data_IF_534821841336
#
_entry.id   IF_534821841336
#
_cell.length_a   1.000
_cell.length_b   1.000
_cell.length_c   1.000
_cell.angle_alpha   90.00
_cell.angle_beta   90.00
_cell.angle_gamma   90.00
#
_symmetry.space_group_name_H-M   'P 1'
#
loop_
_entity.id
_entity.type
_entity.pdbx_description
1 polymer ?
#
# COMPACT_ATOMS: atom_id res chain seq x y z
N UNK A 1 13.54 5.35 16.89
CA UNK A 1 12.55 4.21 16.69
C UNK A 1 12.41 4.33 15.21
N UNK A 2 12.68 3.69 14.78
CA UNK A 2 12.15 4.04 12.97
C UNK A 2 11.31 2.76 12.36
N UNK A 3 10.33 3.16 11.67
CA UNK A 3 9.14 2.25 11.66
C UNK A 3 9.05 1.88 10.35
N UNK A 4 8.39 0.66 10.03
CA UNK A 4 8.59 -0.09 8.50
C UNK A 4 7.17 -0.39 8.65
N UNK A 5 6.36 -0.76 7.16
CA UNK A 5 5.36 -1.58 7.26
C UNK A 5 5.49 -1.93 6.04
N UNK A 6 4.62 -3.74 5.80
CA UNK A 6 4.55 -4.37 4.70
C UNK A 6 3.89 -3.78 3.57
N UNK A 7 4.64 -3.10 2.13
CA UNK A 7 3.95 -3.01 1.50
C UNK A 7 2.67 -3.54 0.49
N UNK A 8 1.73 -3.14 0.12
CA UNK A 8 0.77 -2.95 -0.76
C UNK A 8 0.03 -2.34 -2.02
N UNK A 9 1.52 -2.55 -3.19
CA UNK A 9 0.47 -1.43 -4.15
C UNK A 9 1.29 0.30 -3.65
N UNK A 10 -0.28 0.75 -3.14
CA UNK A 10 0.32 2.33 -3.24
C UNK A 10 0.34 2.68 -1.15
N UNK A 11 -0.16 1.48 -0.47
CA UNK A 11 -0.10 1.41 0.99
C UNK A 11 1.18 2.16 1.51
N UNK A 12 1.90 1.67 1.05
CA UNK A 12 3.59 1.57 1.20
C UNK A 12 3.72 2.98 1.35
N UNK A 13 3.44 3.63 0.05
CA UNK A 13 3.71 5.14 0.02
C UNK A 13 3.03 5.67 0.43
N UNK A 14 1.82 5.89 0.65
CA UNK A 14 1.04 6.77 1.36
C UNK A 14 1.04 6.82 2.82
N UNK A 15 1.56 5.53 3.31
CA UNK A 15 1.79 6.13 4.42
C UNK A 15 3.33 6.03 5.00
N UNK A 16 4.10 5.92 4.17
CA UNK A 16 5.37 7.02 4.05
C UNK A 16 5.13 8.21 4.29
N UNK A 17 4.44 8.88 3.45
CA UNK A 17 3.68 10.53 3.23
C UNK A 17 3.41 10.60 4.59
N UNK A 18 2.25 9.97 5.21
CA UNK A 18 1.82 9.91 6.00
C UNK A 18 3.28 10.10 7.69
N UNK A 19 3.57 9.38 7.49
CA UNK A 19 5.00 9.12 8.76
C UNK A 19 5.82 10.11 8.70
N UNK A 20 6.14 10.70 7.76
CA UNK A 20 6.99 12.07 7.40
C UNK A 20 5.83 13.08 8.10
N UNK A 21 5.08 13.51 7.52
CA UNK A 21 4.11 14.40 8.03
C UNK A 21 4.12 14.41 9.88
N UNK A 22 3.41 13.22 10.24
CA UNK A 22 3.43 13.20 11.83
C UNK A 22 4.76 13.21 12.56
N UNK A 23 6.09 13.14 11.74
CA UNK A 23 7.63 13.33 11.62
C UNK A 23 8.04 11.83 12.46
N UNK A 24 7.31 10.81 12.09
CA UNK A 24 7.75 9.57 12.34
C UNK A 24 8.59 9.03 11.41
N UNK A 25 9.95 8.48 12.24
CA UNK A 25 10.99 7.72 11.37
C UNK A 25 10.84 6.70 10.62
N UNK A 26 10.59 6.84 9.43
CA UNK A 26 9.59 5.74 8.34
C UNK A 26 11.14 5.08 7.34
N UNK A 27 10.90 3.61 7.25
CA UNK A 27 11.87 3.06 6.32
C UNK A 27 11.35 2.51 5.53
N UNK A 28 11.28 2.87 3.84
CA UNK A 28 10.14 2.24 3.12
C UNK A 28 10.56 0.74 3.29
N UNK A 29 9.85 -0.16 2.75
CA UNK A 29 10.22 -1.44 2.07
C UNK A 29 10.69 -1.94 0.66
N UNK A 30 11.71 -1.86 0.03
CA UNK A 30 11.71 -1.99 -1.64
C UNK A 30 10.86 -3.26 -1.63
N UNK A 31 10.72 -3.11 -3.25
CA UNK A 31 10.35 -4.10 -3.83
C UNK A 31 11.47 -5.25 -3.77
N UNK A 32 11.14 -6.76 -3.49
CA UNK A 32 12.66 -7.16 -3.40
C UNK A 32 13.27 -7.46 -4.94
N UNK A 33 14.22 -7.12 -4.51
CA UNK A 33 15.15 -7.95 -6.23
C UNK A 33 16.60 -8.70 -6.33
N UNK A 34 16.69 -9.76 -6.48
CA UNK A 34 17.62 -10.21 -6.75
C UNK A 34 18.11 -11.04 -5.71
N UNK A 35 19.47 -11.17 -5.23
CA UNK A 35 19.81 -12.57 -4.36
C UNK A 35 18.76 -12.57 -2.93
N UNK A 36 18.71 -11.38 -2.46
CA UNK A 36 18.18 -11.63 -0.68
C UNK A 36 16.65 -12.06 -0.68
N UNK A 37 15.74 -11.60 -2.36
CA UNK A 37 14.84 -12.49 -2.10
C UNK A 37 14.81 -14.01 -2.33
N UNK A 38 15.81 -14.70 -3.21
CA UNK A 38 15.99 -15.66 -3.11
C UNK A 38 16.20 -16.33 -1.90
N UNK A 39 16.68 -15.80 -0.92
CA UNK A 39 17.00 -16.25 0.54
C UNK A 39 16.31 -16.11 1.21
N UNK A 40 15.08 -14.90 1.50
CA UNK A 40 14.52 -15.04 2.40
C UNK A 40 13.04 -16.42 1.71
N UNK A 41 12.90 -16.40 0.38
CA UNK A 41 11.95 -17.29 -0.02
C UNK A 41 12.39 -18.60 0.07
N UNK A 42 13.51 -18.93 0.60
CA UNK A 42 14.44 -20.18 1.14
C UNK A 42 13.82 -20.73 2.29
N UNK A 43 13.63 -19.62 3.13
CA UNK A 43 13.30 -19.76 4.89
C UNK A 43 12.22 -19.50 5.25
N UNK A 44 11.10 -19.20 3.96
CA UNK A 44 9.71 -19.59 3.89
C UNK A 44 9.40 -20.53 4.07
N UNK A 45 8.13 -21.29 4.64
CA UNK A 45 7.40 -22.66 4.91
C UNK A 45 7.17 -22.42 2.87
N UNK A 46 6.96 -23.40 2.16
CA UNK A 46 6.82 -24.11 1.12
C UNK A 46 5.18 -23.69 0.62
N UNK A 47 4.25 -23.99 1.30
CA UNK A 47 2.84 -23.98 1.35
C UNK A 47 2.49 -22.39 1.46
N UNK A 48 3.44 -21.87 2.26
CA UNK A 48 3.02 -20.15 2.42
C UNK A 48 2.73 -19.22 1.07
N UNK A 49 1.67 -18.71 0.93
CA UNK A 49 1.36 -17.82 -0.02
C UNK A 49 2.07 -16.42 -0.41
N UNK A 50 2.19 -16.06 -1.54
CA UNK A 50 3.51 -15.24 -2.20
C UNK A 50 3.91 -14.09 -1.20
N UNK A 51 2.28 -13.41 -0.46
CA UNK A 51 2.04 -12.17 -0.05
C UNK A 51 3.09 -12.48 1.59
N UNK A 52 3.40 -13.98 1.97
CA UNK A 52 4.08 -14.14 2.70
C UNK A 52 5.77 -14.07 2.68
N UNK A 53 5.94 -14.54 1.77
CA UNK A 53 7.38 -14.87 1.24
C UNK A 53 8.19 -13.53 0.67
N UNK A 54 6.79 -12.21 0.34
CA UNK A 54 7.73 -10.94 -0.17
C UNK A 54 7.74 -9.81 1.04
N UNK A 55 6.44 -10.26 2.48
CA UNK A 55 7.13 -9.68 3.48
C UNK A 55 8.21 -9.83 4.54
N UNK A 56 8.47 -11.01 3.98
CA UNK A 56 9.64 -11.91 4.81
C UNK A 56 11.03 -10.93 4.01
N UNK A 57 10.74 -10.82 2.77
CA UNK A 57 12.11 -10.09 2.21
C UNK A 57 12.07 -8.67 2.43
N UNK A 58 11.43 -7.86 2.21
CA UNK A 58 10.83 -6.47 2.56
C UNK A 58 11.18 -6.41 3.81
N UNK A 59 10.79 -6.77 4.88
CA UNK A 59 10.92 -6.88 6.27
C UNK A 59 12.62 -7.32 6.52
N UNK A 60 13.41 -8.15 5.82
CA UNK A 60 14.26 -7.95 6.31
C UNK A 60 15.64 -7.34 5.54
N UNK A 61 15.31 -6.88 4.37
CA UNK A 61 15.95 -5.36 3.35
C UNK A 61 15.79 -4.02 4.58
N UNK A 62 14.71 -3.83 5.08
CA UNK A 62 14.12 -3.08 6.01
C UNK A 62 15.10 -2.75 7.03
N UNK A 63 15.28 -4.03 7.56
CA UNK A 63 16.22 -4.43 8.98
C UNK A 63 17.65 -3.82 8.50
N UNK A 64 18.17 -4.42 7.30
CA UNK A 64 19.36 -3.87 6.64
C UNK A 64 19.47 -2.27 6.52
N UNK A 65 18.28 -1.40 6.68
CA UNK A 65 18.23 -0.16 6.15
C UNK A 65 18.21 0.75 7.58
N UNK A 66 17.92 0.09 8.55
CA UNK A 66 18.04 0.50 9.92
C UNK A 66 16.68 0.70 10.44
N UNK A 67 16.07 -0.20 9.70
CA UNK A 67 14.35 -0.44 10.71
C UNK A 67 14.38 -0.94 11.97
N UNK A 68 13.76 -0.60 12.89
CA UNK A 68 13.66 -1.33 14.25
C UNK A 68 12.18 -1.53 14.37
N UNK A 69 11.20 -1.42 14.19
CA UNK A 69 9.91 -1.49 14.61
C UNK A 69 8.94 -1.72 13.74
N UNK A 70 8.39 -2.91 12.96
CA UNK A 70 7.25 -2.88 12.19
C UNK A 70 6.24 -2.80 13.02
N UNK A 71 4.99 -2.22 11.93
CA UNK A 71 3.95 -2.18 12.14
C UNK A 71 2.99 -3.14 11.07
N UNK A 72 2.03 -3.94 11.65
CA UNK A 72 1.82 -4.96 10.99
C UNK A 72 0.13 -5.13 11.11
N UNK A 73 -0.39 -4.99 9.93
CA UNK A 73 -1.89 -5.36 9.70
C UNK A 73 -2.37 -6.22 9.97
N UNK A 74 -3.54 -6.64 10.99
CA UNK A 74 -4.00 -7.91 11.47
C UNK A 74 -5.74 -8.30 10.65
N UNK A 75 -5.66 -9.37 10.25
CA UNK A 75 -6.90 -9.81 9.80
C UNK A 75 -7.96 -10.80 10.48
N UNK A 76 -9.08 -10.48 10.49
CA UNK A 76 -9.69 -11.63 10.68
C UNK A 76 -10.37 -12.58 9.47
N UNK A 77 -10.43 -13.89 9.44
CA UNK A 77 -11.14 -14.56 8.61
C UNK A 77 -10.48 -15.37 8.17
N UNK A 78 -10.51 -16.45 7.37
CA UNK A 78 -9.80 -17.34 6.18
C UNK A 78 -8.61 -16.80 5.75
N UNK A 79 -8.08 -15.74 5.89
CA UNK A 79 -7.37 -15.54 5.45
C UNK A 79 -6.02 -15.31 6.27
N UNK A 80 -4.82 -16.15 6.10
CA UNK A 80 -3.48 -16.36 6.64
C UNK A 80 -3.02 -15.11 6.88
N UNK A 81 -2.90 -13.97 6.85
CA UNK A 81 -2.33 -12.56 6.73
C UNK A 81 -2.54 -12.64 8.42
N UNK A 82 -3.35 -13.07 9.24
CA UNK A 82 -3.77 -12.78 10.54
C UNK A 82 -2.86 -13.48 11.10
N UNK A 83 -1.86 -14.65 10.86
CA UNK A 83 -1.25 -15.44 11.53
C UNK A 83 0.68 -15.26 11.02
N UNK A 84 0.70 -13.96 9.81
CA UNK A 84 1.96 -13.83 9.75
C UNK A 84 2.72 -13.52 10.17
N UNK A 85 2.19 -12.22 11.58
CA UNK A 85 3.44 -11.81 12.23
C UNK A 85 4.15 -12.86 13.26
N UNK A 86 3.51 -13.93 13.54
CA UNK A 86 4.02 -14.47 14.80
C UNK A 86 5.49 -15.33 13.92
N UNK A 87 4.73 -15.70 12.57
CA UNK A 87 5.85 -16.76 11.71
C UNK A 87 6.87 -16.34 11.10
N UNK A 88 6.46 -14.70 10.61
CA UNK A 88 7.53 -13.84 10.16
C UNK A 88 8.39 -13.51 11.38
N UNK A 89 7.97 -13.08 12.47
CA UNK A 89 8.85 -12.75 13.73
C UNK A 89 9.82 -13.77 13.71
N UNK A 90 9.58 -15.32 14.09
CA UNK A 90 10.29 -16.26 14.30
C UNK A 90 11.21 -16.49 13.41
N UNK A 91 11.25 -16.39 12.13
CA UNK A 91 12.02 -16.19 10.96
C UNK A 91 12.66 -15.16 10.77
N UNK A 92 12.46 -13.99 11.14
CA UNK A 92 12.91 -12.82 11.13
C UNK A 92 14.29 -12.74 12.33
N UNK A 93 13.39 -13.19 13.71
CA UNK A 93 14.58 -13.76 14.81
C UNK A 93 15.93 -14.81 14.40
N UNK A 94 16.00 -15.49 13.93
CA UNK A 94 16.67 -16.52 13.42
C UNK A 94 17.72 -15.91 12.65
N UNK A 95 17.25 -14.71 11.93
CA UNK A 95 18.03 -14.03 10.66
C UNK A 95 19.03 -12.58 11.31
N UNK A 96 18.44 -12.92 12.42
CA UNK A 96 19.24 -11.53 13.67
C UNK A 96 18.48 -10.81 13.45
N UNK A 97 17.14 -10.12 12.72
CA UNK A 97 16.01 -9.11 12.41
C UNK A 97 15.20 -9.12 14.41
N UNK A 98 15.69 -8.67 15.18
CA UNK A 98 14.71 -8.21 16.45
C UNK A 98 14.05 -7.21 16.43
N UNK A 99 13.35 -7.08 15.77
CA UNK A 99 12.18 -5.81 15.86
C UNK A 99 11.28 -5.67 16.93
N UNK A 100 11.05 -4.62 17.40
CA UNK A 100 9.80 -4.34 17.56
C UNK A 100 8.57 -4.32 16.86
N UNK A 101 7.09 -5.27 17.65
CA UNK A 101 6.05 -5.36 16.62
C UNK A 101 5.11 -4.80 17.29
N UNK A 102 4.31 -3.87 16.35
CA UNK A 102 3.23 -3.31 17.01
C UNK A 102 2.48 -4.21 15.83
N UNK A 103 1.12 -4.35 16.23
CA UNK A 103 0.48 -5.60 15.08
C UNK A 103 -1.39 -4.53 15.94
N UNK A 104 -1.73 -4.40 14.78
CA UNK A 104 -2.62 -3.69 14.42
C UNK A 104 -3.96 -4.56 14.28
N UNK A 105 -4.27 -4.93 15.42
CA UNK A 105 -5.78 -6.27 14.89
C UNK A 105 -6.91 -5.08 15.06
N UNK A 106 -8.10 -6.14 15.06
CA UNK A 106 -9.36 -5.17 14.76
C UNK A 106 -9.59 -5.14 16.23
N UNK A 107 -10.79 -3.72 16.15
CA UNK A 107 -11.03 -3.31 17.67
C UNK A 107 -11.99 -4.68 18.08
N UNK A 108 -12.67 -5.16 17.71
CA UNK A 108 -13.18 -6.61 18.25
C UNK A 108 -12.64 -7.69 18.70
N UNK A 109 -11.41 -7.09 18.43
CA UNK A 109 -10.52 -8.55 19.26
C UNK A 109 -9.93 -7.65 20.77
N UNK A 110 -9.06 -6.35 19.96
CA UNK A 110 -8.70 -5.92 21.55
C UNK A 110 -9.23 -4.81 22.12
N UNK A 111 -10.06 -4.29 21.72
CA UNK A 111 -10.66 -3.22 21.69
C UNK A 111 -10.15 -2.13 21.22
N UNK A 112 -10.84 -1.37 21.50
CA UNK A 112 -10.51 0.60 20.40
C UNK A 112 -9.66 0.96 21.65
N UNK A 113 -9.62 1.15 22.68
CA UNK A 113 -8.39 1.81 23.64
C UNK A 113 -7.03 1.10 23.56
N UNK A 114 -6.74 -0.14 23.20
CA UNK A 114 -5.91 -0.60 23.09
C UNK A 114 -5.05 -0.54 21.53
N UNK A 115 -6.03 -0.67 20.54
CA UNK A 115 -5.79 -0.51 19.13
C UNK A 115 -4.95 1.37 19.43
N UNK A 116 -5.92 2.02 19.90
CA UNK A 116 -5.23 3.10 20.18
C UNK A 116 -3.76 3.75 20.54
N UNK A 117 -3.69 2.85 21.58
CA UNK A 117 -2.63 2.52 22.76
C UNK A 117 -1.52 2.05 21.53
N UNK A 118 -1.33 1.17 21.11
CA UNK A 118 -0.50 0.20 20.17
C UNK A 118 -0.66 1.29 18.84
N UNK A 119 -1.56 2.32 18.27
CA UNK A 119 -0.93 2.88 17.12
C UNK A 119 -0.29 4.53 17.47
N UNK A 120 -0.85 4.97 19.23
CA UNK A 120 -0.11 6.17 19.17
C UNK A 120 1.69 5.33 19.86
N UNK A 121 1.59 4.44 20.12
CA UNK A 121 2.86 4.46 20.60
C UNK A 121 3.98 4.73 19.73
N UNK A 122 3.75 4.97 18.23
CA UNK A 122 5.05 5.53 17.62
C UNK A 122 4.66 6.45 17.47
N UNK A 123 3.73 7.44 17.67
CA UNK A 123 3.84 8.82 17.60
C UNK A 123 4.65 9.61 18.61
N UNK A 124 5.14 10.41 17.42
CA UNK A 124 5.82 11.53 18.59
C UNK A 124 4.68 12.36 19.37
N UNK A 125 5.82 12.77 20.86
CA UNK A 125 4.44 13.26 22.29
C UNK A 125 3.63 14.46 21.93
N UNK A 126 4.10 15.30 20.29
CA UNK A 126 3.17 16.57 20.43
C UNK A 126 1.72 15.96 19.61
N UNK A 127 1.40 14.21 18.96
CA UNK A 127 0.44 13.48 18.59
C UNK A 127 -0.72 13.52 19.91
N UNK A 128 0.06 12.89 21.23
CA UNK A 128 -0.47 12.44 22.08
C UNK A 128 -1.57 13.07 22.87
N UNK A 129 -1.41 14.05 22.88
CA UNK A 129 -2.41 15.16 23.53
C UNK A 129 -3.81 15.29 23.09
N UNK A 130 -4.36 15.31 23.89
CA UNK A 130 -5.93 15.40 23.08
C UNK A 130 -6.19 16.66 22.40
N UNK A 131 -6.11 17.88 22.38
CA UNK A 131 -5.92 18.41 21.32
C UNK A 131 -5.49 18.22 20.23
N UNK A 132 -4.70 17.41 19.64
CA UNK A 132 -4.59 16.89 18.18
C UNK A 132 -5.33 15.81 17.89
N UNK A 133 -6.08 14.97 18.33
CA UNK A 133 -6.50 14.26 17.77
C UNK A 133 -7.33 14.03 16.79
N UNK A 134 -8.07 15.63 16.73
CA UNK A 134 -8.90 15.35 15.42
C UNK A 134 -8.13 16.04 14.66
N UNK A 135 -7.11 16.43 14.47
CA UNK A 135 -5.96 16.54 13.58
C UNK A 135 -5.41 15.23 13.01
N UNK A 136 -5.44 14.35 13.78
CA UNK A 136 -4.47 13.24 13.28
C UNK A 136 -5.36 12.51 12.81
N UNK A 137 -7.00 12.71 12.95
CA UNK A 137 -7.90 11.87 12.48
C UNK A 137 -7.76 12.52 11.25
N UNK A 138 -7.80 14.11 11.36
CA UNK A 138 -7.87 14.29 9.37
C UNK A 138 -6.74 14.10 8.86
N UNK A 139 -5.47 13.58 9.09
CA UNK A 139 -4.31 13.16 8.02
C UNK A 139 -4.89 11.98 8.16
N UNK A 140 -5.76 11.09 8.96
CA UNK A 140 -5.94 9.88 8.33
C UNK A 140 -6.30 10.15 7.20
N UNK A 141 -7.73 10.36 7.31
CA UNK A 141 -8.58 10.48 6.56
C UNK A 141 -8.52 11.30 5.31
N UNK A 142 -7.10 12.10 5.06
CA UNK A 142 -6.28 12.69 4.01
C UNK A 142 -5.59 11.47 3.30
N UNK A 143 -4.86 10.33 3.95
CA UNK A 143 -3.83 9.57 3.61
C UNK A 143 -5.09 8.96 2.54
N UNK A 144 -5.74 8.23 3.36
CA UNK A 144 -6.89 7.26 2.92
C UNK A 144 -7.41 7.90 1.28
N UNK A 145 -7.71 9.72 1.28
CA UNK A 145 -8.57 10.53 0.38
C UNK A 145 -7.11 10.20 -0.80
N UNK A 146 -6.11 10.46 -0.58
CA UNK A 146 -4.64 9.94 -1.62
C UNK A 146 -4.67 8.96 -2.06
N UNK A 147 -5.22 7.60 -0.80
CA UNK A 147 -4.12 6.67 -1.55
C UNK A 147 -5.41 6.30 -2.61
N UNK A 148 -6.87 6.59 -2.59
CA UNK A 148 -8.04 6.67 -3.53
C UNK A 148 -7.39 7.45 -4.80
N UNK A 149 -6.93 8.55 -4.65
CA UNK A 149 -6.82 9.40 -5.67
C UNK A 149 -5.46 8.77 -6.65
N UNK A 150 -4.77 8.43 -5.74
CA UNK A 150 -3.55 7.49 -6.78
C UNK A 150 -4.18 6.46 -7.80
N UNK A 151 -4.83 5.42 -6.72
CA UNK A 151 -5.64 4.51 -7.65
C UNK A 151 -6.66 4.64 -8.38
N UNK A 152 -7.56 6.01 -8.62
CA UNK A 152 -8.38 6.13 -9.57
C UNK A 152 -7.46 6.69 -10.55
N UNK A 153 -6.17 7.53 -10.25
CA UNK A 153 -5.54 8.45 -11.29
C UNK A 153 -4.97 7.24 -12.15
N UNK A 154 -4.16 5.80 -11.58
CA UNK A 154 -3.90 5.07 -12.67
C UNK A 154 -5.20 4.40 -13.13
N UNK A 155 -5.80 4.28 -12.42
CA UNK A 155 -7.25 3.44 -13.32
C UNK A 155 -7.40 4.01 -14.67
N UNK A 156 -7.94 5.38 -14.23
CA UNK A 156 -8.13 6.33 -15.57
C UNK A 156 -7.47 6.28 -16.90
N UNK A 157 -5.76 6.19 -16.41
CA UNK A 157 -4.67 6.12 -17.57
C UNK A 157 -4.57 4.86 -17.95
N UNK A 158 -5.13 3.83 -17.44
CA UNK A 158 -5.12 2.40 -18.21
C UNK A 158 -6.06 2.12 -18.82
N UNK A 159 -7.03 2.96 -18.00
CA UNK A 159 -8.89 2.74 -19.13
C UNK A 159 -8.66 3.15 -20.41
N UNK A 160 -7.68 4.37 -20.54
CA UNK A 160 -7.67 4.95 -21.88
C UNK A 160 -6.07 4.31 -22.44
N UNK A 161 -5.43 4.13 -22.44
CA UNK A 161 -3.85 4.06 -22.56
C UNK A 161 -4.54 3.16 -24.15
N UNK A 162 -5.11 2.29 -24.60
CA UNK A 162 -5.29 2.02 -25.94
C UNK A 162 -5.68 3.25 -26.78
N UNK A 163 -6.22 4.15 -26.50
CA UNK A 163 -6.74 5.53 -26.86
C UNK A 163 -5.43 6.24 -27.49
N UNK A 164 -4.16 6.53 -27.13
CA UNK A 164 -3.76 7.15 -27.01
C UNK A 164 -2.50 6.87 -28.15
N UNK A 165 -2.20 7.68 -28.89
CA UNK A 165 -1.34 7.23 -29.78
C UNK A 165 0.02 6.91 -29.51
N UNK A 166 0.50 6.72 -28.10
CA UNK A 166 1.82 6.57 -27.46
C UNK A 166 0.87 5.73 -26.27
N UNK A 167 0.75 4.50 -26.25
CA UNK A 167 0.26 3.34 -24.97
C UNK A 167 0.98 3.87 -23.59
N UNK A 168 2.32 3.97 -24.01
CA UNK A 168 3.71 4.30 -22.40
C UNK A 168 3.11 5.32 -21.99
N UNK A 169 2.89 6.17 -22.45
CA UNK A 169 2.25 7.60 -21.59
C UNK A 169 1.85 7.72 -20.57
N UNK A 170 0.85 6.32 -20.42
CA UNK A 170 0.07 6.09 -19.34
C UNK A 170 1.06 5.36 -18.11
N UNK A 171 1.78 4.65 -18.91
CA UNK A 171 3.10 4.07 -17.43
C UNK A 171 3.75 5.00 -17.18
N UNK A 172 4.28 6.35 -17.87
CA UNK A 172 5.15 7.21 -17.80
C UNK A 172 4.59 8.06 -16.28
N UNK A 173 3.44 8.21 -17.22
CA UNK A 173 2.39 9.40 -16.02
C UNK A 173 2.15 8.55 -14.72
N UNK A 174 2.01 7.45 -14.44
CA UNK A 174 1.73 6.56 -13.16
C UNK A 174 3.42 6.70 -12.92
N UNK A 175 4.42 6.03 -13.26
CA UNK A 175 5.55 6.02 -12.51
C UNK A 175 6.13 7.50 -11.77
N UNK A 176 6.33 8.37 -12.71
CA UNK A 176 6.89 9.91 -12.70
C UNK A 176 5.77 10.29 -11.35
N UNK A 177 4.74 9.96 -11.68
CA UNK A 177 3.42 10.81 -10.39
C UNK A 177 3.91 10.06 -9.12
N UNK A 178 4.26 8.48 -8.97
CA UNK A 178 4.56 7.62 -7.88
C UNK A 178 6.32 8.48 -7.52
N UNK A 179 7.05 8.41 -7.83
CA UNK A 179 8.54 8.35 -7.92
C UNK A 179 8.57 10.35 -7.35
N UNK A 180 7.61 11.04 -8.14
CA UNK A 180 7.71 12.55 -6.92
C UNK A 180 6.51 12.47 -5.87
N UNK A 181 5.65 11.58 -5.76
CA UNK A 181 4.87 11.11 -4.44
C UNK A 181 5.92 10.86 -3.44
N UNK A 182 6.64 10.15 -3.88
CA UNK A 182 8.06 9.33 -2.84
C UNK A 182 8.85 10.44 -2.11
N UNK A 183 9.20 11.76 -2.60
CA UNK A 183 9.66 12.67 -1.93
C UNK A 183 9.02 13.29 -1.11
N UNK A 184 7.42 13.69 -1.33
CA UNK A 184 6.74 14.54 -0.53
C UNK A 184 6.86 14.72 1.11
N UNK A 185 6.99 15.88 1.30
CA UNK A 185 7.59 16.09 2.75
C UNK A 185 6.38 16.09 3.73
N UNK A 186 5.04 16.01 3.06
CA UNK A 186 3.85 16.03 3.89
C UNK A 186 2.53 15.78 2.99
N UNK A 187 1.62 15.78 3.76
CA UNK A 187 0.12 15.98 2.82
C UNK A 187 -0.38 16.52 1.88
N UNK A 188 0.15 17.82 2.28
CA UNK A 188 -0.26 19.28 1.48
C UNK A 188 0.80 19.03 0.16
N UNK A 189 2.07 18.72 0.29
CA UNK A 189 2.53 18.92 -0.54
C UNK A 189 2.71 17.16 -1.71
N UNK A 190 1.49 16.13 -1.01
CA UNK A 190 1.22 14.99 -1.84
C UNK A 190 -0.11 15.31 -2.83
N UNK A 191 -0.63 16.17 -2.14
CA UNK A 191 -1.71 16.63 -2.68
C UNK A 191 -1.75 17.69 -4.26
N UNK A 192 -0.52 18.35 -3.58
CA UNK A 192 -0.01 19.11 -4.85
C UNK A 192 0.50 18.76 -6.17
N UNK A 193 1.48 17.50 -5.71
CA UNK A 193 1.57 16.72 -6.40
C UNK A 193 0.44 15.65 -7.54
N UNK A 194 -0.32 15.54 -7.37
CA UNK A 194 -1.44 14.81 -7.61
C UNK A 194 -2.25 15.67 -8.41
N UNK A 195 -2.34 17.41 -7.95
CA UNK A 195 -3.22 18.22 -8.85
C UNK A 195 -2.46 18.31 -10.18
N UNK A 196 -0.87 18.14 -10.22
CA UNK A 196 0.04 18.49 -11.16
C UNK A 196 -0.16 17.43 -11.87
N UNK A 197 -0.30 15.86 -11.75
CA UNK A 197 -0.70 14.76 -12.60
C UNK A 197 -1.70 14.79 -13.30
N UNK A 198 -2.55 15.08 -12.38
CA UNK A 198 -4.17 15.45 -12.70
C UNK A 198 -4.34 15.86 -14.02
N UNK A 199 -3.70 17.44 -13.89
CA UNK A 199 -3.58 18.60 -14.65
C UNK A 199 -2.85 18.13 -16.04
N UNK A 200 -1.81 17.37 -15.89
CA UNK A 200 -0.70 16.48 -16.91
C UNK A 200 -1.75 15.98 -17.71
N UNK A 201 -2.47 14.83 -17.09
CA UNK A 201 -3.24 13.60 -17.82
C UNK A 201 -4.82 14.25 -18.45
N UNK A 202 -5.35 15.41 -17.83
CA UNK A 202 -6.21 15.97 -18.84
C UNK A 202 -6.01 17.02 -20.07
N UNK A 203 -4.81 16.76 -20.24
CA UNK A 203 -4.03 17.33 -21.66
C UNK A 203 -3.57 16.20 -22.38
N UNK A 204 -3.68 14.79 -22.11
CA UNK A 204 -3.80 13.82 -22.84
C UNK A 204 -5.28 13.82 -23.64
N UNK A 205 -5.02 13.63 -24.99
CA UNK A 205 -6.30 13.29 -25.96
C UNK A 205 -6.19 12.07 -26.46
N UNK A 206 -8.24 11.35 -26.39
CA UNK A 206 -7.62 10.14 -26.63
C UNK A 206 -8.35 10.82 -27.96
N UNK A 207 -7.67 9.02 -28.96
CA UNK A 207 -7.84 9.18 -30.13
C UNK A 207 -8.92 8.48 -30.47
N UNK A 208 -10.35 8.27 -30.33
CA UNK A 208 -11.46 7.38 -30.97
C UNK A 208 -11.47 6.79 -31.95
N UNK A 209 -10.25 6.78 -33.19
CA UNK A 209 -10.45 6.24 -34.11
C UNK A 209 -9.45 5.32 -33.50
N UNK A 210 -8.90 4.74 -32.41
CA UNK A 210 -8.25 3.65 -31.93
C UNK A 210 -9.69 2.90 -31.99
N UNK A 211 -9.56 1.43 -31.96
CA UNK A 211 -10.27 0.57 -32.00
C UNK A 211 -9.43 -0.74 -30.63
N UNK A 212 -9.19 -0.32 -29.45
CA UNK A 212 -7.86 -1.05 -28.45
C UNK A 212 -8.90 -2.25 -27.86
N UNK A 213 -7.90 -2.88 -27.95
CA UNK A 213 -9.30 -4.22 -26.81
C UNK A 213 -9.21 -3.74 -25.43
N UNK A 214 -9.89 -4.61 -25.07
CA UNK A 214 -10.46 -3.88 -23.32
C UNK A 214 -10.22 -5.56 -23.15
N UNK A 215 -9.44 -5.41 -21.65
CA UNK A 215 -9.67 -6.65 -21.14
C UNK A 215 -9.43 -6.04 -19.02
N UNK A 216 -10.19 -6.81 -18.72
CA UNK A 216 -10.55 -6.64 -17.12
C UNK A 216 -9.84 -7.63 -16.60
N UNK A 217 -9.10 -7.20 -15.05
CA UNK A 217 -8.25 -7.79 -14.61
C UNK A 217 -8.95 -8.13 -13.24
N UNK A 218 -8.93 -9.40 -12.49
CA UNK A 218 -9.47 -9.88 -11.57
C UNK A 218 -8.26 -11.00 -10.65
N UNK A 219 -8.66 -11.36 -9.40
CA UNK A 219 -7.70 -12.23 -8.57
C UNK A 219 -7.94 -11.46 -6.95
N UNK A 220 -6.94 -11.98 -6.59
CA UNK A 220 -6.75 -11.80 -5.11
C UNK A 220 -5.89 -10.46 -4.68
N UNK A 221 -6.23 -9.73 -3.83
CA UNK A 221 -5.95 -8.51 -3.71
C UNK A 221 -4.51 -8.00 -3.84
N UNK A 222 -3.74 -8.88 -3.35
CA UNK A 222 -2.50 -8.86 -2.88
C UNK A 222 -1.71 -8.77 -4.21
N UNK A 223 -2.06 -9.78 -5.09
CA UNK A 223 -1.24 -10.15 -6.58
C UNK A 223 -2.00 -9.26 -7.21
N UNK A 224 -3.08 -8.03 -7.33
CA UNK A 224 -3.45 -7.79 -8.64
C UNK A 224 -2.82 -6.32 -7.84
N UNK A 225 -2.47 -5.82 -6.64
CA UNK A 225 -2.00 -4.81 -6.26
C UNK A 225 -0.73 -4.69 -6.56
N UNK A 226 0.33 -5.52 -6.06
CA UNK A 226 1.57 -5.61 -6.18
C UNK A 226 2.84 -6.03 -7.19
N UNK A 227 3.15 -4.96 -8.19
CA UNK A 227 3.83 -4.97 -9.49
C UNK A 227 4.16 -6.49 -9.82
N UNK A 228 5.03 -6.29 -8.48
CA UNK A 228 6.09 -7.78 -8.41
C UNK A 228 5.41 -8.85 -8.40
N UNK A 229 4.42 -9.09 -7.47
CA UNK A 229 3.94 -10.39 -7.56
C UNK A 229 3.08 -10.76 -8.41
N UNK A 230 2.76 -9.70 -9.67
CA UNK A 230 2.03 -9.92 -10.78
C UNK A 230 3.17 -9.93 -12.39
N UNK A 231 4.09 -9.62 -11.93
CA UNK A 231 4.77 -9.10 -13.02
C UNK A 231 4.91 -8.42 -13.55
N UNK A 232 4.41 -7.12 -13.14
CA UNK A 232 3.85 -5.88 -14.12
C UNK A 232 2.85 -6.28 -15.23
N UNK A 233 1.61 -7.38 -15.26
CA UNK A 233 1.18 -7.43 -16.14
C UNK A 233 0.31 -6.17 -16.77
N UNK A 234 -0.29 -5.32 -15.75
CA UNK A 234 -0.72 -4.20 -16.05
C UNK A 234 -0.34 -2.98 -16.93
N UNK A 235 1.61 -3.19 -16.46
CA UNK A 235 2.38 -1.91 -17.66
C UNK A 235 2.33 -2.85 -18.88
N UNK A 236 2.79 -4.17 -19.30
CA UNK A 236 2.70 -4.55 -19.95
C UNK A 236 1.73 -4.99 -21.30
N UNK A 237 0.78 -4.47 -20.58
CA UNK A 237 -0.48 -4.70 -21.17
C UNK A 237 -0.74 -3.55 -21.68
N UNK A 238 -0.57 -2.01 -20.89
CA UNK A 238 -0.74 -0.89 -21.50
C UNK A 238 0.23 -0.41 -22.33
N UNK A 239 1.22 -0.84 -22.24
CA UNK A 239 2.45 -0.48 -23.42
C UNK A 239 2.18 -1.40 -24.83
N UNK A 240 1.49 -2.22 -24.82
CA UNK A 240 0.44 -2.93 -25.95
C UNK A 240 -0.81 -2.11 -26.47
N UNK A 241 -1.49 -1.22 -26.11
CA UNK A 241 -2.35 -0.20 -26.15
C UNK A 241 -3.44 -1.50 -25.62
N UNK A 242 -3.59 -1.77 -24.72
CA UNK A 242 -4.94 -2.41 -24.40
C UNK A 242 -5.69 -1.11 -23.24
N UNK A 243 -6.95 -1.50 -23.31
CA UNK A 243 -7.26 -0.97 -22.38
C UNK A 243 -7.40 -1.59 -20.92
N UNK A 244 -7.25 -1.04 -19.79
CA UNK A 244 -7.36 -2.08 -18.77
C UNK A 244 -8.62 -1.54 -18.03
N UNK A 245 -9.10 -2.25 -17.46
CA UNK A 245 -9.80 -2.57 -15.80
C UNK A 245 -9.24 -3.36 -14.95
N UNK A 246 -9.25 -2.56 -14.01
CA UNK A 246 -9.10 -4.13 -12.54
C UNK A 246 -10.03 -3.37 -11.41
N UNK A 247 -10.64 -4.48 -11.38
CA UNK A 247 -12.18 -4.46 -10.20
C UNK A 247 -11.91 -3.94 -8.52
N UNK A 248 -10.66 -5.11 -8.23
CA UNK A 248 -10.32 -4.82 -6.86
C UNK A 248 -8.95 -4.47 -6.63
N UNK A 249 -9.30 -3.25 -5.75
CA UNK A 249 -8.23 -1.74 -4.77
C UNK A 249 -8.39 -1.94 -3.86
N UNK A 250 -7.43 -1.36 -3.09
CA UNK A 250 -7.16 -1.26 -1.56
C UNK A 250 -8.24 -0.73 -0.92
N UNK A 251 -8.64 0.59 -1.52
CA UNK A 251 -9.54 1.35 -0.98
C UNK A 251 -10.99 0.59 -1.13
N UNK A 252 -11.19 0.21 -3.19
CA UNK A 252 -12.01 -0.27 -2.09
C UNK A 252 -12.43 -2.18 -1.47
N UNK A 253 -11.35 -2.46 -1.18
CA UNK A 253 -11.09 -3.51 -0.16
C UNK A 253 -11.31 -3.08 1.04
N UNK A 254 -10.77 -2.20 1.57
CA UNK A 254 -11.23 -1.35 3.33
C UNK A 254 -11.96 -0.95 3.51
N UNK A 255 -12.97 -0.35 2.23
CA UNK A 255 -14.61 -0.43 2.01
C UNK A 255 -15.56 -1.39 2.49
N UNK A 256 -15.38 -2.15 1.64
CA UNK A 256 -15.77 -3.47 2.20
C UNK A 256 -15.93 -4.03 3.22
N UNK A 257 -14.72 -4.38 3.48
CA UNK A 257 -14.14 -5.09 4.78
C UNK A 257 -14.68 -3.89 6.34
N UNK A 258 -14.87 -3.09 6.22
CA UNK A 258 -15.07 -1.80 6.73
C UNK A 258 -16.99 -2.29 6.87
N UNK A 259 -17.55 -2.37 6.10
CA UNK A 259 -18.93 -3.06 6.07
C UNK A 259 -19.22 -4.16 6.69
N UNK A 260 -18.57 -4.74 6.63
CA UNK A 260 -18.86 -6.60 6.79
C UNK A 260 -18.47 -6.71 8.72
N UNK A 261 -17.37 -5.21 9.46
CA UNK A 261 -16.95 -5.23 10.42
C UNK A 261 -17.84 -4.81 11.32
N UNK A 262 -18.98 -3.95 10.69
CA UNK A 262 -19.89 -2.73 11.49
C UNK A 262 -20.74 -4.01 12.01
N UNK A 263 -21.12 -4.05 13.36
CA UNK A 263 -22.26 -4.46 14.15
C UNK A 263 -23.19 -4.47 13.32
N UNK A 264 -24.03 -5.47 13.13
CA UNK A 264 -25.59 -5.89 12.74
C UNK A 264 -26.79 -4.78 13.93
N UNK A 265 -25.91 -3.63 14.04
CA UNK A 265 -26.63 -2.80 14.92
C UNK A 265 -27.67 -1.63 14.26
N UNK A 266 -27.55 -1.46 12.97
CA UNK A 266 -28.51 -0.59 12.35
C UNK A 266 -29.37 -1.45 11.29
N UNK A 267 -29.58 -2.29 11.50
CA UNK A 267 -30.85 -3.41 11.00
C UNK A 267 -31.90 -3.88 11.89
N UNK A 268 -32.66 -2.66 12.42
CA UNK A 268 -34.04 -2.77 12.80
C UNK A 268 -34.66 -1.68 12.31
#
# INVERSE_FOLDING_TARGET
MKVTFPDIGYAGLAAGILFRDLGVDYVPTPSPEGAEEREAFRDAPEDMCMPFKLFLAELDEAWRRGADTVIMPSSRGPCRLGEFCELLRVILERRGCHYRWIVLDVPSDIGFRELLRRASSILPEKWKKKRNVGRLLGKLHNTYHLLKQMESFEAELRRNAGYYDEPKVANELISSCAAELSEAADLEEAFDVMGRYRWKKARLTPNFSHSPVKIAITGEIFTLNEPYANRRIEDRLTELGVCLEKDITLTWWMKKTRRQSAPAFFSR
#
